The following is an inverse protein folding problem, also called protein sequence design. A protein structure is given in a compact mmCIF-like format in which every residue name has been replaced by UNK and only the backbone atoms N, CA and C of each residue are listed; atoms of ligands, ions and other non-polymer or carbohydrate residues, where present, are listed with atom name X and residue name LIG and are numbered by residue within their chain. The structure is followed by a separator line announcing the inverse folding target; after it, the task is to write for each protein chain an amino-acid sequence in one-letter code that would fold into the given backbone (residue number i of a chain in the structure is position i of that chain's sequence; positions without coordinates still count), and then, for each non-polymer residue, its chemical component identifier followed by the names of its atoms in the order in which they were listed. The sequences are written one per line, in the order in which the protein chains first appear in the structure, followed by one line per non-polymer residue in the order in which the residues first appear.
data_IF_971539867224
#
_entry.id   IF_971539867224
#
_cell.length_a   1.000
_cell.length_b   1.000
_cell.length_c   1.000
_cell.angle_alpha   90.00
_cell.angle_beta   90.00
_cell.angle_gamma   90.00
#
_symmetry.space_group_name_H-M   'P 1'
#
loop_
_entity.id
_entity.type
_entity.pdbx_description
1 polymer ?
#
# COMPACT_ATOMS: atom_id res chain seq x y z
N UNK A 1 2.32 -7.15 21.30
CA UNK A 1 3.11 -8.24 19.84
C UNK A 1 2.71 -7.94 18.09
N UNK A 2 1.32 -7.65 18.54
CA UNK A 2 0.59 -7.89 17.02
C UNK A 2 0.27 -6.57 16.02
N UNK A 3 0.80 -5.68 16.75
CA UNK A 3 0.90 -4.07 15.74
C UNK A 3 2.31 -3.77 15.27
N UNK A 4 3.55 -4.67 16.18
CA UNK A 4 4.80 -4.96 15.60
C UNK A 4 4.89 -5.95 14.33
N UNK A 5 4.53 -6.84 14.24
CA UNK A 5 3.82 -8.05 13.39
C UNK A 5 3.30 -6.99 12.21
N UNK A 6 2.44 -6.35 12.27
CA UNK A 6 1.54 -5.58 11.04
C UNK A 6 3.00 -4.88 10.89
N UNK A 7 3.57 -4.04 11.32
CA UNK A 7 4.12 -3.42 10.44
C UNK A 7 5.52 -4.39 9.93
N UNK A 8 6.21 -5.10 10.89
CA UNK A 8 6.69 -5.98 10.11
C UNK A 8 5.84 -7.09 8.38
N UNK A 9 5.06 -6.71 8.46
CA UNK A 9 4.62 -7.73 7.71
C UNK A 9 4.12 -6.60 5.94
N UNK A 10 3.74 -5.48 6.61
CA UNK A 10 3.52 -3.96 5.63
C UNK A 10 5.22 -4.21 5.26
N UNK A 11 5.75 -3.87 5.61
CA UNK A 11 7.53 -3.57 5.55
C UNK A 11 8.11 -4.79 4.89
N UNK A 12 6.98 -5.86 4.60
CA UNK A 12 7.63 -7.12 3.48
C UNK A 12 7.18 -6.57 2.58
N UNK A 13 5.76 -6.67 2.31
CA UNK A 13 4.99 -6.56 1.75
C UNK A 13 5.33 -5.51 0.32
N UNK A 14 5.23 -4.09 1.20
CA UNK A 14 5.10 -2.92 0.80
C UNK A 14 6.54 -2.86 0.34
N UNK A 15 7.37 -3.55 0.65
CA UNK A 15 9.16 -3.09 0.41
C UNK A 15 9.37 -3.80 -1.21
N UNK A 16 8.79 -5.38 -0.93
CA UNK A 16 9.61 -6.46 -1.80
C UNK A 16 8.39 -5.91 -2.72
N UNK A 17 7.25 -5.47 -2.97
CA UNK A 17 6.48 -5.19 -4.26
C UNK A 17 6.73 -3.93 -4.86
N UNK A 18 6.95 -3.24 -4.27
CA UNK A 18 7.69 -1.74 -4.65
C UNK A 18 8.84 -1.80 -5.18
N UNK A 19 9.66 -2.73 -4.63
CA UNK A 19 11.47 -3.19 -5.25
C UNK A 19 10.99 -3.73 -6.46
N UNK A 20 9.99 -4.50 -7.06
CA UNK A 20 9.49 -5.43 -8.28
C UNK A 20 8.82 -4.44 -8.55
N UNK A 21 7.65 -3.42 -8.56
CA UNK A 21 7.53 -2.37 -9.40
C UNK A 21 8.47 -1.34 -9.74
N UNK A 22 9.43 -0.92 -9.20
CA UNK A 22 10.70 -0.18 -9.25
C UNK A 22 11.47 -1.38 -10.71
N UNK A 23 11.70 -2.15 -10.35
CA UNK A 23 12.55 -2.88 -11.59
C UNK A 23 11.86 -2.74 -12.70
N UNK A 24 10.54 -3.31 -12.60
CA UNK A 24 9.63 -3.22 -14.09
C UNK A 24 8.25 -3.04 -13.53
N UNK A 25 8.06 -0.96 -13.92
CA UNK A 25 7.02 0.01 -13.64
C UNK A 25 5.80 -0.65 -15.08
N UNK A 26 6.19 -1.44 -15.91
CA UNK A 26 4.67 -2.52 -16.44
C UNK A 26 3.93 -3.33 -15.30
N UNK A 27 4.66 -3.77 -14.68
CA UNK A 27 3.76 -4.51 -13.27
C UNK A 27 2.59 -4.16 -12.88
N UNK A 28 2.49 -3.27 -12.02
CA UNK A 28 1.19 -2.64 -11.86
C UNK A 28 0.11 -2.20 -12.71
N UNK A 29 1.03 -1.92 -13.91
CA UNK A 29 -0.22 -1.45 -15.04
C UNK A 29 -1.27 -2.45 -15.46
N UNK A 30 -0.10 -3.71 -15.48
CA UNK A 30 -0.68 -4.92 -16.37
C UNK A 30 -1.83 -5.39 -15.03
N UNK A 31 -1.31 -5.61 -13.42
CA UNK A 31 -2.12 -6.09 -12.89
C UNK A 31 -3.73 -5.28 -12.95
N UNK A 32 -3.46 -3.90 -13.01
CA UNK A 32 -4.66 -3.36 -13.35
C UNK A 32 -5.12 -2.93 -14.73
N UNK A 33 -4.88 -3.20 -15.59
CA UNK A 33 -5.45 -3.27 -16.67
C UNK A 33 -5.12 -2.07 -17.38
N UNK A 34 -4.27 -1.36 -16.82
CA UNK A 34 -3.66 0.20 -17.36
C UNK A 34 -2.58 -0.04 -19.02
N UNK A 35 -2.67 0.77 -19.22
CA UNK A 35 -1.84 0.82 -20.72
C UNK A 35 -1.09 2.26 -20.24
N UNK A 36 0.61 1.75 -20.70
CA UNK A 36 1.90 2.95 -20.49
C UNK A 36 1.72 3.38 -22.00
N UNK A 37 1.38 4.34 -22.69
CA UNK A 37 1.42 5.26 -23.58
C UNK A 37 2.25 5.95 -23.99
N UNK A 38 3.02 6.50 -22.72
CA UNK A 38 4.61 7.67 -22.85
C UNK A 38 5.50 7.17 -22.05
N UNK A 39 6.44 7.77 -21.90
CA UNK A 39 7.65 7.95 -20.89
C UNK A 39 7.40 8.33 -19.63
N UNK A 40 6.54 9.34 -19.71
CA UNK A 40 6.00 10.10 -18.20
C UNK A 40 5.01 8.82 -17.65
N UNK A 41 4.03 7.85 -18.30
CA UNK A 41 3.34 7.09 -17.67
C UNK A 41 4.40 6.48 -17.10
N UNK A 42 5.30 5.90 -17.66
CA UNK A 42 5.99 5.39 -17.55
C UNK A 42 6.94 4.99 -15.78
N UNK A 43 7.62 6.59 -15.75
CA UNK A 43 8.25 6.91 -14.84
C UNK A 43 7.65 6.98 -13.51
N UNK A 44 5.89 7.63 -13.55
CA UNK A 44 4.76 8.05 -12.91
C UNK A 44 4.69 6.56 -12.24
N UNK A 45 4.72 5.08 -13.18
CA UNK A 45 4.57 4.04 -12.22
C UNK A 45 5.83 3.28 -11.27
N UNK A 46 7.01 4.31 -12.08
CA UNK A 46 7.71 3.22 -11.14
C UNK A 46 8.04 4.27 -9.94
N UNK A 47 7.92 5.63 -9.98
CA UNK A 47 7.78 6.44 -8.84
C UNK A 47 6.79 5.96 -7.90
N UNK A 48 5.53 6.11 -8.46
CA UNK A 48 4.32 5.78 -7.34
C UNK A 48 4.11 3.99 -7.06
N UNK A 49 4.10 3.34 -7.65
CA UNK A 49 4.33 1.91 -7.02
C UNK A 49 5.46 1.28 -7.29
N UNK A 50 6.85 1.68 -7.54
CA UNK A 50 7.98 1.20 -7.61
C UNK A 50 8.56 2.12 -5.78
N UNK A 51 9.25 3.37 -6.14
CA UNK A 51 10.16 4.38 -5.39
C UNK A 51 9.32 4.89 -3.82
N UNK A 52 8.03 5.13 -4.27
CA UNK A 52 7.37 5.55 -2.64
C UNK A 52 6.94 4.80 -2.16
N UNK A 53 6.15 3.23 -3.13
CA UNK A 53 6.04 1.97 -1.76
C UNK A 53 6.71 1.82 -1.40
N UNK A 54 7.77 1.27 -1.67
CA UNK A 54 9.30 1.04 -1.22
C UNK A 54 9.95 1.53 -0.23
N UNK A 55 9.75 3.38 -0.35
CA UNK A 55 9.91 4.07 0.93
C UNK A 55 8.57 3.87 2.21
N UNK A 56 7.69 3.63 1.96
CA UNK A 56 6.61 2.91 2.84
C UNK A 56 7.04 1.94 3.14
N UNK A 57 7.05 1.27 2.85
CA UNK A 57 7.79 -0.58 3.43
C UNK A 57 9.10 -0.48 4.13
N UNK A 58 10.20 0.57 4.11
CA UNK A 58 11.14 0.58 4.89
C UNK A 58 10.66 1.40 6.28
N UNK A 59 9.51 2.51 5.55
CA UNK A 59 9.68 3.57 7.02
C UNK A 59 8.66 2.42 8.47
N UNK A 60 8.04 1.66 7.71
CA UNK A 60 7.22 1.14 8.75
C UNK A 60 8.15 -0.20 9.20
N UNK A 61 9.01 -0.57 8.50
CA UNK A 61 10.11 -1.43 9.12
C UNK A 61 10.80 -0.96 10.44
N UNK A 62 11.54 0.43 9.90
CA UNK A 62 12.08 0.99 10.54
C UNK A 62 11.10 1.22 12.06
N UNK A 63 9.67 1.69 11.97
CA UNK A 63 9.01 1.85 13.06
C UNK A 63 8.87 0.24 13.89
N UNK A 64 9.18 -0.97 13.14
CA UNK A 64 8.91 -1.95 13.62
C UNK A 64 9.88 -2.17 14.94
N UNK A 65 11.42 -1.80 14.00
CA UNK A 65 12.01 -1.81 14.98
C UNK A 65 12.73 -0.71 16.26
N UNK A 66 12.25 0.17 15.84
CA UNK A 66 12.43 1.55 17.06
C UNK A 66 11.17 2.01 18.05
N UNK A 67 11.03 1.38 19.13
CA UNK A 67 10.04 2.03 20.04
C UNK A 67 9.43 2.84 19.75
N UNK A 68 10.34 4.16 19.65
CA UNK A 68 9.79 5.20 19.98
C UNK A 68 8.75 5.76 18.84
N UNK A 69 9.50 4.89 17.88
CA UNK A 69 8.26 5.30 16.55
C UNK A 69 7.45 4.68 16.16
N UNK A 70 7.45 3.92 16.95
CA UNK A 70 6.16 2.42 16.51
C UNK A 70 4.53 3.34 16.53
N UNK A 71 4.45 4.01 17.47
CA UNK A 71 2.92 4.25 16.94
C UNK A 71 2.73 5.19 16.07
N UNK A 72 3.89 6.09 15.41
CA UNK A 72 3.93 6.83 14.40
C UNK A 72 3.66 5.68 13.31
N UNK A 73 4.41 5.04 13.25
CA UNK A 73 4.34 3.86 12.23
C UNK A 73 2.95 3.49 12.01
N UNK A 74 1.94 3.07 13.12
CA UNK A 74 0.57 2.68 12.89
C UNK A 74 0.09 3.74 12.74
N UNK A 75 0.28 5.26 12.54
CA UNK A 75 -0.70 6.35 12.67
C UNK A 75 -0.79 6.46 10.92
N UNK A 76 0.70 5.89 10.13
CA UNK A 76 0.73 5.89 8.77
C UNK A 76 -0.24 4.81 8.41
N UNK A 77 -0.63 3.68 8.65
CA UNK A 77 -0.53 2.60 8.17
C UNK A 77 -2.43 2.97 8.62
N UNK A 78 -3.15 3.72 9.97
CA UNK A 78 -4.01 4.57 9.66
C UNK A 78 -4.61 5.30 8.47
N UNK A 79 -3.59 6.34 8.45
CA UNK A 79 -4.02 7.42 7.60
C UNK A 79 -3.78 7.38 6.22
N UNK A 80 -2.47 6.84 5.58
CA UNK A 80 -2.07 6.40 4.51
C UNK A 80 -2.64 5.34 3.93
N UNK A 81 -2.84 3.99 4.34
CA UNK A 81 -3.50 3.00 4.17
C UNK A 81 -5.07 3.25 3.78
N UNK A 82 -5.61 3.42 5.05
CA UNK A 82 -7.18 3.94 5.38
C UNK A 82 -7.97 5.11 4.49
N UNK A 83 -7.12 6.00 4.07
CA UNK A 83 -7.08 6.90 2.86
C UNK A 83 -7.06 5.96 1.55
N UNK A 84 -6.12 5.69 1.27
CA UNK A 84 -6.45 4.43 -0.09
C UNK A 84 -7.45 3.42 -0.45
N UNK A 85 -7.82 2.92 0.91
CA UNK A 85 -8.82 1.76 1.08
C UNK A 85 -9.88 2.90 0.62
N UNK A 86 -10.28 3.60 1.57
CA UNK A 86 -11.51 4.48 1.38
C UNK A 86 -11.38 4.89 -0.38
N UNK A 87 -10.66 5.90 -1.21
CA UNK A 87 -10.64 6.23 -2.44
C UNK A 87 -10.96 5.28 -3.38
N UNK A 88 -10.15 3.85 -2.69
CA UNK A 88 -10.53 2.84 -3.36
C UNK A 88 -12.10 2.26 -3.68
N UNK A 89 -12.38 2.32 -2.45
CA UNK A 89 -13.84 1.68 -2.64
C UNK A 89 -14.83 2.53 -3.03
N UNK A 90 -14.28 3.93 -2.69
CA UNK A 90 -15.24 5.31 -3.27
C UNK A 90 -15.09 4.58 -4.84
N UNK A 91 -13.90 4.45 -5.58
CA UNK A 91 -13.97 4.58 -7.24
C UNK A 91 -14.55 3.27 -7.94
N UNK A 92 -14.46 2.14 -6.78
CA UNK A 92 -14.75 0.92 -6.90
C UNK A 92 -16.86 0.71 -6.95
N UNK A 93 -16.78 1.41 -6.08
CA UNK A 93 -18.82 2.08 -6.21
C UNK A 93 -19.23 2.82 -7.48
N UNK A 94 -18.20 3.61 -7.92
CA UNK A 94 -18.66 4.91 -9.32
C UNK A 94 -18.22 4.11 -10.65
N UNK A 95 -17.48 2.41 -10.33
CA UNK A 95 -17.38 2.52 -11.53
C UNK A 95 -18.53 1.51 -12.55
N UNK A 96 -18.62 2.29 -13.44
CA UNK A 96 -19.94 2.01 -14.22
C UNK A 96 -19.69 -0.08 -14.89
N UNK A 97 -18.65 -0.31 -14.62
CA UNK A 97 -18.12 -1.45 -15.40
C UNK A 97 -17.37 -2.50 -14.10
N UNK A 98 -17.31 -3.95 -14.41
CA UNK A 98 -17.29 -4.72 -13.41
C UNK A 98 -15.82 -4.56 -13.10
N UNK A 99 -15.81 -3.88 -12.00
CA UNK A 99 -14.20 -4.50 -10.97
C UNK A 99 -13.73 -6.01 -10.49
N UNK A 100 -12.68 -6.31 -11.61
CA UNK A 100 -11.68 -7.30 -10.74
C UNK A 100 -11.30 -7.51 -9.95
N UNK A 101 -10.39 -8.72 -9.79
CA UNK A 101 -10.26 -9.33 -8.49
C UNK A 101 -8.87 -8.67 -7.89
N UNK A 102 -8.15 -8.12 -8.99
CA UNK A 102 -6.48 -6.83 -8.31
C UNK A 102 -7.44 -6.08 -7.16
N UNK A 103 -8.67 -4.86 -7.56
CA UNK A 103 -9.09 -3.89 -6.75
C UNK A 103 -9.72 -4.35 -5.10
N UNK A 104 -10.75 -5.62 -5.62
CA UNK A 104 -11.31 -6.50 -3.91
C UNK A 104 -10.14 -6.63 -3.45
N UNK A 105 -8.88 -7.38 -4.01
CA UNK A 105 -7.82 -7.94 -3.42
C UNK A 105 -7.24 -7.09 -2.31
N UNK A 106 -6.53 -5.69 -3.39
CA UNK A 106 -6.21 -4.75 -2.49
C UNK A 106 -6.81 -3.91 -1.45
N UNK A 107 -8.51 -3.71 -1.97
CA UNK A 107 -9.16 -2.56 -1.01
C UNK A 107 -9.65 -3.91 0.48
N UNK A 108 -9.67 -5.42 0.12
CA UNK A 108 -9.21 -6.29 1.22
C UNK A 108 -8.12 -6.00 1.92
N UNK A 109 -7.00 -6.40 1.61
CA UNK A 109 -5.81 -5.89 2.23
C UNK A 109 -5.91 -4.44 2.90
N UNK A 110 -5.89 -3.70 2.24
CA UNK A 110 -5.90 -2.36 2.73
C UNK A 110 -6.40 -2.00 4.23
N UNK A 111 -7.77 -2.45 4.00
CA UNK A 111 -8.91 -2.18 4.77
C UNK A 111 -8.81 -3.14 6.33
N UNK A 112 -8.12 -4.13 6.05
CA UNK A 112 -7.31 -5.13 7.56
C UNK A 112 -6.29 -4.45 7.71
N UNK A 113 -5.57 -4.13 7.05
CA UNK A 113 -4.50 -3.24 7.45
C UNK A 113 -4.89 -1.94 7.91
N UNK A 114 -5.53 -1.21 8.06
CA UNK A 114 -6.05 -0.12 8.22
C UNK A 114 -6.34 -0.22 9.93
N UNK A 115 -7.33 -1.36 10.03
CA UNK A 115 -8.64 -1.22 11.06
C UNK A 115 -7.38 -2.82 12.31
N UNK A 116 -6.45 -3.16 11.57
CA UNK A 116 -5.70 -3.57 12.77
C UNK A 116 -4.95 -3.03 13.58
N UNK A 117 -4.61 -1.62 12.65
CA UNK A 117 -3.67 -0.74 13.14
C UNK A 117 -4.26 0.08 13.83
N UNK A 118 -5.40 0.77 13.66
CA UNK A 118 -6.29 1.18 14.18
C UNK A 118 -6.62 0.85 15.79
N UNK A 119 -7.25 -0.78 15.80
CA UNK A 119 -7.59 -1.16 16.78
C UNK A 119 -6.11 -1.39 17.94
N UNK A 120 -4.49 -1.82 17.19
CA UNK A 120 -3.61 -1.27 17.89
C UNK A 120 -3.04 -0.27 18.75
N UNK A 121 -3.73 1.16 17.62
CA UNK A 121 -3.01 2.52 18.20
C UNK A 121 -4.32 2.79 19.25
N UNK A 122 -5.44 2.79 19.37
CA UNK A 122 -5.72 2.16 20.54
C UNK A 122 -5.74 1.83 21.76
N UNK A 123 -4.96 0.75 21.73
CA UNK A 123 -4.01 0.15 23.22
C UNK A 123 -3.30 0.79 23.35
#
# INVERSE_FOLDING_TARGET
MLGKGLLWATAIIFGAYGMACFIDPNLPANYAGLQISNGDAYAEMGAMYGGLQFGFGLFCGICAFRPSLYRAGLMLLVTAIGCLAAARLYSAWDADFLVGVYTWGALAFETLVALVAARCLWR
#
